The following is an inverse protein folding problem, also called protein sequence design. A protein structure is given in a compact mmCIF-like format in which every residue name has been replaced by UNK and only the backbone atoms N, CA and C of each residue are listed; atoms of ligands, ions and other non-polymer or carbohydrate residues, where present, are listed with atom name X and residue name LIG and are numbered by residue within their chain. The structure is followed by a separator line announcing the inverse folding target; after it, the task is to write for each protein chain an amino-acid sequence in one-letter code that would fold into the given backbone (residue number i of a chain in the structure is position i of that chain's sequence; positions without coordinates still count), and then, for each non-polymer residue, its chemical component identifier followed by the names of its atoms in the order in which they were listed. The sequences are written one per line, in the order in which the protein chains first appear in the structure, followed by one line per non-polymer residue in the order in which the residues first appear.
data_IF_955250498814
#
_entry.id   IF_955250498814
#
_cell.length_a   1.000
_cell.length_b   1.000
_cell.length_c   1.000
_cell.angle_alpha   90.00
_cell.angle_beta   90.00
_cell.angle_gamma   90.00
#
_symmetry.space_group_name_H-M   'P 1'
#
loop_
_entity.id
_entity.type
_entity.pdbx_description
1 polymer ?
#
# COMPACT_ATOMS: atom_id res chain seq x y z
N UNK A 1 23.65 -9.62 1.66
CA UNK A 1 23.04 -7.95 2.63
C UNK A 1 21.74 -8.65 2.90
N UNK A 2 21.35 -7.83 4.18
CA UNK A 2 20.02 -8.23 4.27
C UNK A 2 19.20 -7.02 3.75
N UNK A 3 17.73 -6.74 2.93
CA UNK A 3 17.46 -5.84 2.58
C UNK A 3 16.90 -4.71 3.62
N UNK A 4 17.48 -3.59 3.78
CA UNK A 4 16.24 -2.74 5.06
C UNK A 4 14.81 -2.85 4.11
N UNK A 5 14.05 -3.10 5.95
CA UNK A 5 12.43 -3.23 5.64
C UNK A 5 11.82 -1.54 5.78
N UNK A 6 11.01 -1.54 4.89
CA UNK A 6 11.18 0.26 4.88
C UNK A 6 9.26 0.11 5.53
N UNK A 7 8.81 -0.70 5.50
CA UNK A 7 7.51 -0.96 6.23
C UNK A 7 7.20 -2.47 6.30
N UNK A 8 6.60 -2.74 7.62
CA UNK A 8 6.47 -4.48 7.92
C UNK A 8 4.94 -4.75 8.37
N UNK A 9 4.40 -5.46 7.97
CA UNK A 9 2.77 -5.57 8.53
C UNK A 9 2.87 -7.44 8.09
N UNK A 10 1.85 -8.22 9.26
CA UNK A 10 1.87 -9.47 8.89
C UNK A 10 1.42 -9.78 7.19
N UNK A 11 0.28 -8.82 6.20
CA UNK A 11 -0.19 -8.97 5.44
C UNK A 11 0.68 -8.52 3.88
N UNK A 12 1.78 -7.36 4.29
CA UNK A 12 2.84 -6.99 3.10
C UNK A 12 4.02 -6.38 4.21
N UNK A 13 5.08 -6.27 3.03
CA UNK A 13 6.25 -5.33 3.79
C UNK A 13 6.20 -4.85 2.68
N UNK A 14 7.40 -3.72 2.92
CA UNK A 14 8.06 -2.77 1.65
C UNK A 14 9.19 -2.96 1.93
N UNK A 15 10.18 -3.55 1.41
CA UNK A 15 11.80 -3.40 1.13
C UNK A 15 12.82 -2.81 0.62
N UNK A 16 13.78 -2.33 0.66
CA UNK A 16 14.38 -1.31 -0.05
C UNK A 16 15.05 -2.39 -1.16
N UNK A 17 15.40 -2.18 -2.70
CA UNK A 17 15.66 -3.15 -3.31
C UNK A 17 17.00 -1.97 -3.84
N UNK A 18 18.16 -2.93 -3.78
CA UNK A 18 19.66 -3.51 -4.10
C UNK A 18 19.33 -3.78 -5.34
N UNK A 19 19.18 -3.28 -6.81
CA UNK A 19 18.96 -3.89 -7.74
C UNK A 19 20.22 -4.66 -7.94
N UNK A 20 20.77 -4.92 -9.38
CA UNK A 20 21.73 -4.91 -10.19
C UNK A 20 23.25 -4.07 -9.93
N UNK A 21 24.12 -4.07 -9.33
CA UNK A 21 25.05 -2.49 -8.84
C UNK A 21 25.63 -2.71 -9.92
N UNK A 22 25.70 -1.52 -11.30
CA UNK A 22 26.16 -1.97 -12.49
C UNK A 22 27.20 -0.56 -11.91
N UNK A 23 27.87 -0.26 -10.70
CA UNK A 23 28.61 0.82 -10.20
C UNK A 23 27.87 2.26 -10.20
N UNK A 24 27.06 2.55 -10.41
CA UNK A 24 26.39 3.51 -10.19
C UNK A 24 25.42 3.41 -9.61
N UNK A 25 25.70 4.57 -8.43
CA UNK A 25 24.66 4.62 -7.08
C UNK A 25 23.16 5.26 -7.41
N UNK A 26 22.33 4.46 -8.30
CA UNK A 26 21.39 4.43 -8.44
C UNK A 26 20.56 4.80 -7.55
N UNK A 27 19.84 5.73 -7.25
CA UNK A 27 18.29 5.68 -6.69
C UNK A 27 17.71 4.54 -6.03
N UNK A 28 17.73 4.81 -4.69
CA UNK A 28 16.86 3.41 -3.92
C UNK A 28 15.39 3.42 -4.54
N UNK A 29 14.84 2.21 -4.93
CA UNK A 29 13.93 1.42 -5.42
C UNK A 29 13.48 0.94 -4.44
N UNK A 30 12.20 0.12 -4.30
CA UNK A 30 11.60 -0.62 -3.28
C UNK A 30 10.98 -1.69 -4.10
N UNK A 31 10.46 -3.27 -3.16
CA UNK A 31 9.69 -4.04 -3.30
C UNK A 31 8.70 -4.05 -2.53
N UNK A 32 7.65 -3.85 -2.86
CA UNK A 32 6.19 -3.85 -2.23
C UNK A 32 6.03 -5.90 -2.46
N UNK A 33 5.91 -6.96 -1.32
CA UNK A 33 5.57 -7.88 -1.21
C UNK A 33 4.26 -8.35 -0.66
N UNK A 34 3.08 -8.76 -0.89
CA UNK A 34 2.36 -9.75 -0.43
C UNK A 34 1.91 -11.20 -0.32
N UNK A 35 1.44 -10.97 -0.20
CA UNK A 35 1.18 -13.07 -0.21
C UNK A 35 0.77 -13.46 -1.71
N UNK A 36 0.22 -12.43 -2.55
CA UNK A 36 0.27 -12.95 -4.08
C UNK A 36 0.90 -12.18 -5.39
N UNK A 37 1.64 -10.98 -4.53
CA UNK A 37 2.64 -9.78 -5.63
C UNK A 37 3.37 -9.47 -4.89
N UNK A 38 4.26 -9.34 -6.24
CA UNK A 38 5.70 -8.47 -5.81
C UNK A 38 5.78 -7.74 -7.06
N UNK A 39 5.91 -6.24 -6.73
CA UNK A 39 6.14 -4.48 -7.14
C UNK A 39 7.20 -4.41 -6.93
N UNK A 40 7.68 -4.08 -8.25
CA UNK A 40 8.88 -2.71 -8.21
C UNK A 40 7.99 -1.79 -8.04
N UNK A 41 8.50 -0.65 -7.34
CA UNK A 41 8.49 0.79 -6.86
C UNK A 41 9.87 1.37 -6.64
N UNK A 42 9.62 2.56 -7.87
CA UNK A 42 10.74 3.68 -7.93
C UNK A 42 10.80 4.58 -6.47
N UNK A 43 11.69 4.96 -6.14
CA UNK A 43 12.17 5.72 -4.73
C UNK A 43 11.32 6.98 -4.81
N UNK A 44 10.46 7.27 -5.53
CA UNK A 44 9.21 8.22 -5.12
C UNK A 44 7.94 8.24 -4.71
N UNK A 45 7.76 6.47 -5.27
CA UNK A 45 6.50 5.97 -4.86
C UNK A 45 6.74 5.48 -3.35
N UNK A 46 8.14 4.75 -3.55
CA UNK A 46 8.15 3.82 -2.49
C UNK A 46 8.16 5.03 -1.50
N UNK A 47 8.53 6.20 -1.18
CA UNK A 47 7.79 7.59 -0.16
C UNK A 47 6.98 7.75 0.64
N UNK A 48 6.27 7.71 -0.89
CA UNK A 48 4.87 8.07 -0.62
C UNK A 48 3.55 7.12 -0.34
N UNK A 49 3.96 6.00 -0.60
CA UNK A 49 3.23 4.50 -0.32
C UNK A 49 3.69 4.27 1.18
N UNK A 50 4.94 4.22 1.81
CA UNK A 50 5.46 4.09 2.89
C UNK A 50 4.54 4.83 4.27
N UNK A 51 4.62 6.16 3.41
CA UNK A 51 4.17 7.05 4.29
C UNK A 51 2.76 7.31 4.44
N UNK A 52 1.69 6.35 3.55
CA UNK A 52 0.45 6.30 3.44
C UNK A 52 -0.17 5.15 4.26
N UNK A 53 0.74 4.12 4.40
CA UNK A 53 0.74 2.52 4.97
C UNK A 53 1.12 2.88 6.57
N UNK A 54 1.34 4.34 6.57
CA UNK A 54 1.64 4.14 8.49
C UNK A 54 0.67 5.01 8.56
N UNK A 55 0.36 6.00 8.07
CA UNK A 55 -0.86 6.80 8.35
C UNK A 55 -2.20 5.57 8.31
N UNK A 56 -2.47 4.99 7.72
CA UNK A 56 -3.41 4.13 7.38
C UNK A 56 -3.31 3.01 9.00
N UNK A 57 -2.24 2.43 9.49
CA UNK A 57 -2.13 1.74 10.15
C UNK A 57 -2.13 2.47 11.82
N UNK A 58 -1.67 3.42 11.94
CA UNK A 58 -2.06 4.43 13.25
C UNK A 58 -3.60 5.03 13.11
N UNK A 59 -4.26 5.29 11.97
CA UNK A 59 -5.69 5.19 12.00
C UNK A 59 -6.54 4.22 12.64
N UNK A 60 -6.09 2.98 12.38
CA UNK A 60 -7.06 1.29 12.35
C UNK A 60 -6.48 1.11 13.99
N UNK A 61 -5.09 1.57 14.37
CA UNK A 61 -4.54 1.50 16.14
C UNK A 61 -5.47 2.14 16.62
N UNK A 62 -5.39 3.72 16.29
CA UNK A 62 -6.06 4.36 17.41
C UNK A 62 -7.76 4.54 17.34
N UNK A 63 -8.32 3.87 16.36
CA UNK A 63 -9.78 3.98 16.47
C UNK A 63 -10.30 2.28 16.62
N UNK A 64 -9.44 1.84 17.22
CA UNK A 64 -10.18 0.65 18.04
C UNK A 64 -10.62 -0.34 16.88
N UNK A 65 -10.37 -0.02 15.43
CA UNK A 65 -10.94 -0.91 14.53
C UNK A 65 -10.65 -2.48 14.47
N UNK A 66 -11.31 -3.61 13.87
CA UNK A 66 -10.91 -4.75 13.56
C UNK A 66 -9.54 -4.84 12.88
N UNK A 67 -8.76 -5.84 13.10
CA UNK A 67 -7.68 -5.67 11.96
C UNK A 67 -7.74 -6.57 10.77
N UNK A 68 -8.91 -7.02 10.52
CA UNK A 68 -9.29 -7.18 9.52
C UNK A 68 -9.53 -6.35 8.18
N UNK A 69 -10.21 -4.98 8.91
CA UNK A 69 -10.48 -4.49 8.32
C UNK A 69 -9.23 -4.00 7.40
N UNK A 70 -7.92 -3.63 8.34
CA UNK A 70 -6.28 -2.78 7.56
C UNK A 70 -5.85 -4.17 6.31
N UNK A 71 -6.45 -5.33 7.02
CA UNK A 71 -6.08 -6.83 6.08
C UNK A 71 -7.11 -6.73 4.83
N UNK A 72 -8.06 -6.71 4.56
CA UNK A 72 -9.23 -6.11 3.56
C UNK A 72 -8.56 -4.94 2.51
N UNK A 73 -8.13 -3.55 3.61
CA UNK A 73 -7.76 -2.27 2.29
C UNK A 73 -6.18 -3.00 1.32
N UNK A 74 -5.43 -3.46 2.74
CA UNK A 74 -4.32 -3.85 1.96
C UNK A 74 -4.40 -4.54 1.00
N UNK A 75 -4.69 -5.80 1.10
CA UNK A 75 -5.26 -6.67 -0.09
C UNK A 75 -5.35 -5.81 -1.62
N UNK A 76 -6.73 -5.19 -1.24
CA UNK A 76 -7.24 -3.99 -2.36
C UNK A 76 -6.03 -3.49 -2.48
N UNK A 77 -5.58 -2.63 -2.10
CA UNK A 77 -4.22 -1.92 -2.58
C UNK A 77 -2.87 -2.40 -3.17
N UNK A 78 -2.90 -3.79 -2.93
CA UNK A 78 -1.47 -4.34 -3.86
C UNK A 78 -2.22 -4.66 -4.87
N UNK A 79 -3.59 -5.58 -4.60
CA UNK A 79 -4.59 -5.79 -6.51
C UNK A 79 -4.90 -4.44 -7.23
N UNK A 80 -5.28 -3.70 -6.42
CA UNK A 80 -5.01 -2.65 -7.67
C UNK A 80 -4.40 -1.86 -8.30
N UNK A 81 -3.24 -1.75 -7.57
CA UNK A 81 -1.73 -1.69 -7.98
C UNK A 81 -1.42 -2.54 -8.91
N UNK A 82 -1.24 -3.90 -9.09
CA UNK A 82 -1.04 -4.94 -9.86
C UNK A 82 -1.93 -4.55 -11.20
N UNK A 83 -2.75 -4.61 -10.89
CA UNK A 83 -4.10 -4.65 -11.82
C UNK A 83 -3.89 -3.18 -12.99
N UNK A 84 -3.19 -2.06 -12.05
CA UNK A 84 -3.22 -0.57 -12.78
C UNK A 84 -1.36 -1.09 -13.58
N UNK A 85 -1.16 -1.85 -13.00
CA UNK A 85 0.48 -2.03 -13.67
C UNK A 85 0.83 -3.36 -14.71
N UNK A 86 -0.58 -4.11 -14.64
CA UNK A 86 -0.65 -4.88 -15.71
C UNK A 86 -1.53 -3.85 -17.00
N UNK A 87 -2.66 -3.59 -16.80
CA UNK A 87 -3.21 -2.73 -17.74
C UNK A 87 -2.26 -1.55 -18.43
N UNK A 88 -1.12 -1.50 -18.10
CA UNK A 88 0.19 -0.54 -18.79
C UNK A 88 0.91 -1.06 -19.09
N UNK A 89 0.92 -2.54 -18.81
CA UNK A 89 2.13 -3.17 -19.24
C UNK A 89 3.75 -3.18 -18.85
N UNK A 90 3.81 -1.95 -17.68
CA UNK A 90 4.39 -1.57 -16.49
C UNK A 90 5.09 -2.72 -15.36
N UNK A 91 6.19 -3.10 -15.27
CA UNK A 91 6.74 -3.83 -13.40
C UNK A 91 6.73 -2.88 -12.72
N UNK A 92 7.19 -1.69 -12.69
CA UNK A 92 7.65 -0.34 -11.72
C UNK A 92 6.42 0.06 -11.45
N UNK A 93 5.90 0.57 -10.86
CA UNK A 93 5.00 1.68 -9.93
C UNK A 93 5.99 3.02 -9.38
N UNK A 94 5.36 3.76 -10.13
CA UNK A 94 5.48 5.38 -10.31
C UNK A 94 4.83 6.31 -9.05
N UNK A 95 5.22 7.40 -8.76
CA UNK A 95 4.56 7.95 -8.12
C UNK A 95 3.60 8.22 -8.27
N UNK A 96 3.02 8.54 -9.31
CA UNK A 96 1.57 8.90 -10.05
C UNK A 96 0.70 7.40 -10.20
N UNK A 97 0.79 6.54 -9.96
CA UNK A 97 0.06 5.28 -9.66
C UNK A 97 0.06 5.18 -8.21
N UNK A 98 1.17 5.65 -7.15
CA UNK A 98 0.58 5.17 -6.14
C UNK A 98 -0.08 6.73 -5.86
N UNK A 99 -0.16 7.47 -6.23
CA UNK A 99 -0.78 8.92 -6.07
C UNK A 99 -2.79 8.66 -6.59
N UNK A 100 -2.46 7.61 -7.26
CA UNK A 100 -4.33 7.20 -8.17
C UNK A 100 -4.64 6.65 -7.56
N UNK A 101 -3.54 5.48 -6.72
CA UNK A 101 -4.04 4.14 -6.10
C UNK A 101 -4.76 4.82 -4.62
N UNK A 102 -4.02 5.68 -4.42
CA UNK A 102 -4.69 6.12 -2.83
C UNK A 102 -5.77 7.25 -3.15
N UNK A 103 -6.06 7.95 -4.30
CA UNK A 103 -7.30 8.25 -4.65
C UNK A 103 -8.34 7.69 -4.91
N UNK A 104 -8.23 6.70 -5.35
CA UNK A 104 -9.32 5.30 -5.75
C UNK A 104 -9.52 4.75 -4.53
N UNK A 105 -8.89 4.28 -3.07
CA UNK A 105 -9.14 4.00 -2.05
C UNK A 105 -9.53 5.28 -1.25
N UNK A 106 -10.26 6.52 -1.97
CA UNK A 106 -10.83 7.30 -0.93
C UNK A 106 -9.84 7.92 -0.33
N UNK A 107 -10.58 9.13 -0.12
CA UNK A 107 -9.90 10.14 1.36
C UNK A 107 -10.23 9.16 2.54
N UNK A 108 -9.21 9.01 3.35
CA UNK A 108 -9.84 7.77 4.92
C UNK A 108 -10.87 8.20 5.31
N UNK A 109 -11.27 9.32 5.23
CA UNK A 109 -12.74 10.25 5.82
C UNK A 109 -13.51 9.44 4.90
N UNK A 110 -14.04 8.89 3.88
CA UNK A 110 -14.74 8.66 3.10
C UNK A 110 -15.07 6.92 3.26
N UNK A 111 -14.03 6.56 3.31
CA UNK A 111 -14.42 4.81 4.20
C UNK A 111 -14.43 4.91 6.01
N UNK A 112 -13.93 5.77 6.38
CA UNK A 112 -14.87 5.97 7.70
C UNK A 112 -16.28 5.84 8.06
N UNK A 113 -16.50 7.09 6.92
CA UNK A 113 -18.18 7.31 6.51
C UNK A 113 -18.86 6.27 6.00
N UNK A 114 -18.63 5.36 5.03
CA UNK A 114 -19.36 4.49 4.06
C UNK A 114 -19.38 3.31 5.21
N UNK A 115 -18.51 2.74 6.32
CA UNK A 115 -18.56 2.09 7.39
C UNK A 115 -19.34 2.34 8.56
N UNK A 116 -19.26 3.57 9.05
CA UNK A 116 -20.56 4.01 10.29
C UNK A 116 -21.79 3.87 9.30
N UNK A 117 -21.98 3.95 8.24
CA UNK A 117 -23.71 3.84 7.74
C UNK A 117 -23.98 2.62 7.50
N UNK A 118 -22.67 1.35 7.10
CA UNK A 118 -22.88 0.06 7.22
C UNK A 118 -23.43 -0.42 8.86
N UNK A 119 -22.66 -0.02 9.58
CA UNK A 119 -22.87 0.09 11.11
C UNK A 119 -24.26 0.58 11.34
N UNK A 120 -24.64 1.50 10.96
CA UNK A 120 -26.07 1.80 12.09
C UNK A 120 -27.17 0.87 10.80
N UNK A 121 -27.16 0.12 9.48
CA UNK A 121 -28.45 -0.46 9.28
C UNK A 121 -28.07 -1.81 9.80
N UNK A 122 -27.51 -2.33 10.54
CA UNK A 122 -26.82 -3.24 11.29
C UNK A 122 -27.68 -3.38 12.66
N UNK A 123 -27.84 -2.19 12.84
CA UNK A 123 -28.64 -1.60 14.50
C UNK A 123 -30.16 -1.51 14.19
N UNK A 124 -30.39 -1.30 13.13
CA UNK A 124 -32.31 -1.10 12.76
C UNK A 124 -33.04 -2.00 12.56
N UNK A 125 -32.51 -3.72 12.35
CA UNK A 125 -33.05 -4.85 11.97
C UNK A 125 -33.05 -5.55 13.58
#
# INVERSE_FOLDING_TARGET
MKQPVLFKDPYLSVQAYAGPTDGSVSTVSALLRSASYTILLDQAATEVLVGYLRVIRAYYNLDGRPKQQIQILYRQLVAQLANALQGSSRSTATVADITQLIQRLGCMHDWARQQQNAQLSYKST
#
